data_IF_354064636494
#
_entry.id   IF_354064636494
#
_cell.length_a   1.000
_cell.length_b   1.000
_cell.length_c   1.000
_cell.angle_alpha   90.00
_cell.angle_beta   90.00
_cell.angle_gamma   90.00
#
_symmetry.space_group_name_H-M   'P 1'
#
loop_
_entity.id
_entity.type
_entity.pdbx_description
1 polymer ?
#
# COMPACT_ATOMS: atom_id res chain seq x y z
N UNK A 1 1.78 -26.06 9.75
CA UNK A 1 0.87 -25.31 10.90
C UNK A 1 1.78 -23.52 10.39
N UNK A 2 0.91 -22.82 9.89
CA UNK A 2 1.08 -21.79 9.37
C UNK A 2 1.69 -20.64 10.57
N UNK A 3 2.60 -20.09 10.61
CA UNK A 3 2.99 -19.48 11.98
C UNK A 3 2.67 -18.17 12.00
N UNK A 4 1.25 -17.87 12.76
CA UNK A 4 0.51 -16.61 12.87
C UNK A 4 1.97 -15.11 12.94
N UNK A 5 1.69 -14.86 11.85
CA UNK A 5 2.50 -13.76 11.17
C UNK A 5 1.86 -12.67 12.67
N UNK A 6 2.79 -11.93 13.12
CA UNK A 6 2.42 -11.00 13.75
C UNK A 6 1.77 -10.45 13.05
N UNK A 7 0.66 -9.74 13.28
CA UNK A 7 -0.19 -9.27 12.48
C UNK A 7 -0.30 -7.81 12.78
N UNK A 8 0.91 -6.95 13.84
CA UNK A 8 1.07 -6.28 13.95
C UNK A 8 2.31 -5.00 13.25
N UNK A 9 3.49 -6.45 13.00
CA UNK A 9 4.36 -6.16 11.99
C UNK A 9 4.23 -6.22 10.86
N UNK A 10 3.10 -7.27 10.54
CA UNK A 10 2.79 -7.22 8.75
C UNK A 10 2.16 -6.15 8.51
N UNK A 11 0.99 -5.28 9.98
CA UNK A 11 0.25 -3.65 9.12
C UNK A 11 1.64 -2.75 9.55
N UNK A 12 2.25 -2.90 10.00
CA UNK A 12 3.25 -1.64 10.50
C UNK A 12 4.11 -1.82 8.58
N UNK A 13 4.63 -3.08 8.30
CA UNK A 13 5.23 -3.24 7.04
C UNK A 13 3.95 -3.25 5.76
N UNK A 14 3.04 -2.90 6.02
CA UNK A 14 2.19 -2.45 4.68
C UNK A 14 1.62 -1.09 4.46
N UNK A 15 1.51 -0.62 5.98
CA UNK A 15 1.88 0.95 6.00
C UNK A 15 2.75 1.31 5.75
N UNK A 16 4.09 1.05 5.78
CA UNK A 16 5.10 1.42 5.25
C UNK A 16 5.37 1.54 3.76
N UNK A 17 4.87 0.21 3.09
CA UNK A 17 4.68 0.09 1.50
C UNK A 17 3.74 1.51 1.02
N UNK A 18 2.75 1.78 1.97
CA UNK A 18 1.49 2.32 1.74
C UNK A 18 2.41 3.63 1.10
N UNK A 19 3.05 4.17 2.12
CA UNK A 19 4.47 5.77 2.14
C UNK A 19 4.68 5.60 1.25
N UNK A 20 5.96 4.55 0.88
CA UNK A 20 6.88 4.02 -0.51
C UNK A 20 6.09 4.30 -2.04
N UNK A 21 4.74 4.10 -2.13
CA UNK A 21 3.81 3.93 -3.23
C UNK A 21 3.72 5.78 -3.57
N UNK A 22 3.08 6.26 -2.00
CA UNK A 22 3.09 7.53 -2.30
C UNK A 22 4.37 8.70 -2.94
N UNK A 23 5.26 8.53 -2.09
CA UNK A 23 6.78 8.63 -2.52
C UNK A 23 7.07 8.41 -4.06
N UNK A 24 6.57 7.34 -4.53
CA UNK A 24 6.61 7.11 -6.09
C UNK A 24 5.54 7.62 -6.72
N UNK A 25 4.46 7.79 -6.44
CA UNK A 25 3.91 8.96 -7.40
C UNK A 25 4.15 10.33 -7.46
N UNK A 26 4.23 10.70 -6.17
CA UNK A 26 4.95 12.33 -5.86
C UNK A 26 6.16 12.12 -7.06
N UNK A 27 6.55 11.24 -7.05
CA UNK A 27 8.37 11.52 -8.04
C UNK A 27 7.82 11.48 -9.29
N UNK A 28 7.26 10.44 -9.74
CA UNK A 28 6.14 10.23 -11.49
C UNK A 28 5.73 11.77 -11.67
N UNK A 29 4.65 12.18 -10.75
CA UNK A 29 4.15 13.01 -11.01
C UNK A 29 4.95 14.68 -11.35
N UNK A 30 6.51 14.36 -10.48
CA UNK A 30 7.21 15.53 -10.97
C UNK A 30 8.44 15.35 -12.86
N UNK A 31 8.08 14.11 -13.15
CA UNK A 31 8.54 13.87 -14.67
C UNK A 31 7.69 14.40 -15.76
N UNK A 32 8.00 15.40 -16.80
CA UNK A 32 6.78 15.63 -17.98
C UNK A 32 6.83 14.56 -18.57
N UNK A 33 7.56 13.23 -18.86
CA UNK A 33 7.85 12.01 -19.61
C UNK A 33 7.75 11.27 -18.77
N UNK A 34 6.66 11.05 -17.64
CA UNK A 34 6.63 9.90 -17.04
C UNK A 34 5.48 9.07 -17.56
N UNK A 35 5.53 7.52 -18.06
CA UNK A 35 4.99 6.83 -18.81
C UNK A 35 3.64 6.58 -17.84
N UNK A 36 2.43 7.32 -18.56
CA UNK A 36 0.92 7.02 -18.18
C UNK A 36 0.03 5.83 -17.54
N UNK A 37 1.21 4.66 -18.41
CA UNK A 37 0.49 3.13 -17.82
C UNK A 37 1.24 3.11 -16.65
N UNK A 38 2.29 3.35 -16.13
CA UNK A 38 3.13 3.31 -14.69
C UNK A 38 2.64 3.76 -13.49
N UNK A 39 2.22 5.29 -14.14
CA UNK A 39 1.01 6.22 -12.85
C UNK A 39 0.17 5.11 -13.14
N UNK A 40 -0.69 4.75 -13.75
CA UNK A 40 -1.86 4.22 -13.45
C UNK A 40 -2.20 2.81 -12.57
N UNK A 41 -0.59 1.90 -13.35
CA UNK A 41 -0.76 0.94 -12.35
C UNK A 41 -0.50 0.77 -10.74
N UNK A 42 0.62 2.20 -10.42
CA UNK A 42 1.05 3.12 -9.11
C UNK A 42 -0.23 3.48 -8.69
N UNK A 43 -0.71 3.94 -8.99
CA UNK A 43 -2.05 4.57 -8.10
C UNK A 43 -2.83 3.26 -8.25
N UNK A 44 -3.66 2.26 -9.25
CA UNK A 44 -4.40 0.88 -8.60
C UNK A 44 -3.63 0.39 -7.62
N UNK A 45 -2.73 0.26 -7.32
CA UNK A 45 -2.13 0.02 -6.53
C UNK A 45 -1.98 0.20 -5.29
N UNK A 46 -1.84 1.50 -5.10
CA UNK A 46 -1.78 2.73 -3.81
C UNK A 46 -3.95 2.00 -3.25
N UNK A 47 -4.68 2.23 -4.02
CA UNK A 47 -5.90 2.14 -4.27
C UNK A 47 -6.14 0.93 -3.29
N UNK A 48 -6.05 -0.15 -3.70
CA UNK A 48 -5.76 -1.37 -3.22
C UNK A 48 -5.39 -1.49 -2.20
N UNK A 49 -3.69 -1.22 -2.25
CA UNK A 49 -3.52 -1.72 -0.58
C UNK A 49 -4.24 -1.14 0.39
N UNK A 50 -4.45 0.47 0.07
CA UNK A 50 -5.38 1.34 1.13
C UNK A 50 -6.80 0.06 1.55
N UNK A 51 -7.30 -0.47 0.68
CA UNK A 51 -8.59 -1.12 0.70
C UNK A 51 -8.36 -2.35 1.95
N UNK A 52 -7.00 -2.83 1.28
CA UNK A 52 -6.69 -4.09 2.11
C UNK A 52 -6.46 -3.59 3.60
N UNK A 53 -6.00 -2.25 3.75
CA UNK A 53 -4.85 -2.12 5.01
C UNK A 53 -6.16 -1.85 5.91
N UNK A 54 -7.77 -1.02 5.36
CA UNK A 54 -8.84 -0.36 6.05
C UNK A 54 -9.55 -2.11 6.39
N UNK A 55 -9.40 -2.99 5.81
CA UNK A 55 -10.12 -4.25 5.98
C UNK A 55 -9.39 -5.17 6.90
N UNK A 56 -8.00 -5.25 7.10
CA UNK A 56 -7.37 -5.61 7.66
C UNK A 56 -7.15 -5.03 9.19
N UNK A 57 -7.17 -3.83 9.05
CA UNK A 57 -7.54 -3.07 10.49
C UNK A 57 -8.77 -3.41 11.18
N UNK A 58 -9.89 -3.38 10.68
CA UNK A 58 -11.54 -3.52 10.95
C UNK A 58 -11.34 -5.19 11.65
N UNK A 59 -10.57 -6.02 11.00
CA UNK A 59 -10.48 -7.24 11.25
C UNK A 59 -9.63 -7.53 12.63
N UNK A 60 -8.75 -6.80 12.65
CA UNK A 60 -7.80 -6.46 14.10
C UNK A 60 -8.55 -5.99 15.18
N UNK A 61 -9.46 -5.13 14.86
CA UNK A 61 -10.37 -4.58 16.24
C UNK A 61 -11.84 -5.33 16.75
N UNK A 62 -11.80 -6.45 15.76
CA UNK A 62 -12.75 -7.69 16.00
C UNK A 62 -12.66 -8.45 16.84
N UNK A 63 -10.90 -9.19 16.63
CA UNK A 63 -10.31 -10.37 17.25
C UNK A 63 -9.82 -9.91 18.91
#
# INVERSE_FOLDING_TARGET
MCVPVDDSAMLCWLQTQLRVIEAWQAELSSRPDADLQQVERLARHYDWLNEELSRLSTYRQAA
#
